data_IF_054763981852
#
_entry.id   IF_054763981852
#
_cell.length_a   1.000
_cell.length_b   1.000
_cell.length_c   1.000
_cell.angle_alpha   90.00
_cell.angle_beta   90.00
_cell.angle_gamma   90.00
#
_symmetry.space_group_name_H-M   'P 1'
#
loop_
_entity.id
_entity.type
_entity.pdbx_description
1 polymer ?
#
# COMPACT_ATOMS: atom_id res chain seq x y z
N UNK A 1 -1.87 66.21 13.48
CA UNK A 1 -0.14 65.35 13.44
C UNK A 1 -0.57 64.13 14.20
N UNK A 2 -1.08 64.02 15.10
CA UNK A 2 -1.90 62.68 15.95
C UNK A 2 -2.29 61.61 15.32
N UNK A 3 -3.24 62.20 14.71
CA UNK A 3 -3.95 60.67 13.82
C UNK A 3 -2.87 59.94 13.03
N UNK A 4 -2.19 60.72 12.34
CA UNK A 4 -1.36 60.01 11.29
C UNK A 4 -0.11 58.83 12.30
N UNK A 5 -0.06 59.37 13.48
CA UNK A 5 0.85 58.33 13.89
C UNK A 5 -0.23 57.54 14.56
N UNK A 6 -0.97 57.53 14.91
CA UNK A 6 -2.18 56.51 15.49
C UNK A 6 -2.42 55.46 14.51
N UNK A 7 -2.73 55.94 12.98
CA UNK A 7 -2.84 54.80 11.65
C UNK A 7 -1.45 54.10 11.57
N UNK A 8 -0.54 54.77 11.61
CA UNK A 8 1.26 54.09 11.11
C UNK A 8 0.99 53.31 12.56
N UNK A 9 1.00 53.51 13.79
CA UNK A 9 0.83 52.03 14.76
C UNK A 9 0.10 50.97 14.63
N UNK A 10 -1.26 51.23 13.89
CA UNK A 10 -2.42 50.61 13.80
C UNK A 10 -1.74 49.48 12.47
N UNK A 11 -1.36 50.37 11.26
CA UNK A 11 -0.59 49.20 10.65
C UNK A 11 0.61 48.74 10.85
N UNK A 12 1.38 49.02 11.53
CA UNK A 12 2.78 48.37 12.34
C UNK A 12 2.10 47.42 13.15
N UNK A 13 1.39 46.99 13.72
CA UNK A 13 0.82 46.29 14.46
C UNK A 13 -0.22 44.46 13.70
N UNK A 14 -0.35 45.12 12.83
CA UNK A 14 -1.20 43.98 11.74
C UNK A 14 -0.11 43.77 11.09
N UNK A 15 1.29 44.09 10.08
CA UNK A 15 1.99 43.91 9.40
C UNK A 15 2.95 42.69 10.67
N UNK A 16 3.06 42.99 12.28
CA UNK A 16 3.82 42.22 13.33
C UNK A 16 2.87 41.34 13.54
N UNK A 17 2.10 41.54 13.35
CA UNK A 17 0.57 40.06 13.58
C UNK A 17 0.67 38.78 12.60
N UNK A 18 0.63 39.33 11.13
CA UNK A 18 0.56 38.62 9.86
C UNK A 18 2.05 38.04 10.03
N UNK A 19 3.32 38.55 10.26
CA UNK A 19 4.66 37.88 10.21
C UNK A 19 4.87 37.08 11.79
N UNK A 20 4.22 37.20 12.22
CA UNK A 20 4.36 36.57 13.39
C UNK A 20 3.28 34.98 13.36
N UNK A 21 2.19 35.20 12.41
CA UNK A 21 1.77 33.92 11.88
C UNK A 21 2.54 33.34 10.68
N UNK A 22 2.70 34.40 10.31
CA UNK A 22 3.26 33.31 9.08
C UNK A 22 4.74 32.89 9.50
N UNK A 23 5.48 33.63 10.68
CA UNK A 23 6.97 32.52 11.03
C UNK A 23 6.36 31.73 12.13
N UNK A 24 5.16 31.05 12.67
CA UNK A 24 4.70 29.90 13.06
C UNK A 24 4.49 29.04 12.18
N UNK A 25 3.30 29.06 11.35
CA UNK A 25 3.44 28.54 9.77
C UNK A 25 4.17 27.98 9.67
N UNK A 26 5.20 28.71 8.77
CA UNK A 26 6.75 28.10 8.76
C UNK A 26 7.74 27.70 9.34
N UNK A 27 7.05 27.56 10.48
CA UNK A 27 8.57 26.74 11.93
C UNK A 27 7.24 25.12 12.02
N UNK A 28 6.15 24.77 11.12
CA UNK A 28 5.59 23.88 11.50
C UNK A 28 5.92 22.52 11.11
N UNK A 29 6.94 22.30 9.97
CA UNK A 29 7.90 21.80 9.48
C UNK A 29 9.21 21.31 10.28
N UNK A 30 8.85 20.98 11.65
CA UNK A 30 10.15 20.44 12.19
C UNK A 30 10.05 19.23 12.75
N UNK A 31 9.92 18.12 11.59
CA UNK A 31 10.37 16.69 12.12
C UNK A 31 11.91 16.52 12.80
N UNK A 32 11.94 16.24 13.90
CA UNK A 32 13.28 16.39 14.57
C UNK A 32 13.86 15.03 13.86
N UNK A 33 15.01 14.90 12.82
CA UNK A 33 15.32 14.05 12.33
C UNK A 33 16.79 15.00 12.44
N UNK A 34 17.37 14.22 13.95
CA UNK A 34 19.03 14.28 13.77
C UNK A 34 19.42 13.09 12.76
N UNK A 35 20.55 13.74 11.49
CA UNK A 35 21.81 13.02 10.63
C UNK A 35 21.83 11.84 11.26
N UNK A 36 20.78 10.68 11.26
CA UNK A 36 21.04 9.13 11.38
C UNK A 36 21.12 9.05 9.19
N UNK A 37 22.75 8.99 8.92
CA UNK A 37 23.17 8.84 8.16
C UNK A 37 22.37 7.63 7.39
N UNK A 38 21.57 8.35 6.04
CA UNK A 38 20.10 7.26 5.48
C UNK A 38 21.44 6.15 4.73
N UNK A 39 21.94 5.19 5.20
CA UNK A 39 22.46 4.19 4.46
C UNK A 39 20.70 3.84 3.73
N UNK A 40 20.95 4.40 2.60
CA UNK A 40 20.25 3.74 1.59
C UNK A 40 20.37 2.44 1.56
N UNK A 41 19.44 1.40 2.59
CA UNK A 41 19.47 0.14 2.16
C UNK A 41 18.65 0.15 0.86
N UNK A 42 18.89 -0.62 -0.26
CA UNK A 42 18.26 -0.77 -1.68
C UNK A 42 17.39 -1.63 -1.21
N UNK A 43 16.19 -1.92 -0.73
CA UNK A 43 15.33 -2.92 0.09
C UNK A 43 14.74 -3.92 -1.31
N UNK A 44 14.97 -5.03 -1.18
CA UNK A 44 15.23 -5.77 -2.22
C UNK A 44 13.79 -5.90 -2.00
N UNK A 45 13.05 -5.91 -4.04
CA UNK A 45 11.76 -6.02 -4.22
C UNK A 45 11.24 -7.24 -4.07
N UNK A 46 9.76 -7.79 -3.12
CA UNK A 46 9.52 -8.66 -3.14
C UNK A 46 9.33 -8.99 -4.92
N UNK A 47 9.26 -10.74 -4.67
CA UNK A 47 8.79 -11.46 -5.92
C UNK A 47 7.62 -11.85 -5.72
N UNK A 48 7.31 -13.19 -6.65
CA UNK A 48 6.11 -13.79 -6.38
C UNK A 48 6.07 -14.55 -7.72
N UNK A 49 5.87 -16.08 -7.36
CA UNK A 49 5.86 -16.97 -8.59
C UNK A 49 4.55 -17.99 -8.47
N UNK A 50 3.73 -18.46 -8.91
CA UNK A 50 2.59 -19.18 -9.05
C UNK A 50 2.06 -20.38 -10.07
N UNK A 51 2.13 -21.50 -9.31
CA UNK A 51 1.91 -22.54 -9.80
C UNK A 51 0.34 -23.11 -8.81
N UNK A 52 -0.39 -23.60 -9.97
CA UNK A 52 -1.74 -24.04 -10.03
C UNK A 52 -1.80 -25.12 -10.56
N UNK A 53 -3.14 -25.76 -10.32
CA UNK A 53 -3.74 -27.18 -10.96
C UNK A 53 -5.62 -26.93 -10.62
N UNK A 54 -6.04 -27.72 -11.63
CA UNK A 54 -7.54 -28.04 -11.38
C UNK A 54 -8.02 -29.57 -10.55
N UNK A 55 -8.51 -29.74 -9.67
CA UNK A 55 -9.11 -30.49 -9.15
C UNK A 55 -10.87 -30.76 -9.33
N UNK A 56 -11.05 -31.40 -10.29
CA UNK A 56 -12.46 -30.75 -10.35
C UNK A 56 -12.81 -29.37 -10.74
N UNK A 57 -13.40 -28.95 -10.21
CA UNK A 57 -13.97 -27.25 -10.23
C UNK A 57 -13.06 -26.70 -9.25
N UNK A 58 -12.41 -27.09 -8.09
CA UNK A 58 -11.69 -26.49 -7.41
C UNK A 58 -9.70 -25.64 -7.87
N UNK A 59 -9.59 -24.52 -7.92
CA UNK A 59 -8.20 -24.61 -8.30
C UNK A 59 -7.58 -24.70 -7.47
N UNK A 60 -6.24 -24.85 -6.82
CA UNK A 60 -5.06 -25.11 -6.18
C UNK A 60 -4.16 -24.09 -6.85
N UNK A 61 -3.78 -23.16 -5.65
CA UNK A 61 -2.35 -22.48 -6.30
C UNK A 61 -1.54 -22.70 -4.89
N UNK A 62 -0.27 -22.54 -5.61
CA UNK A 62 0.61 -22.36 -4.65
C UNK A 62 1.82 -21.40 -5.16
N UNK A 63 1.82 -20.38 -3.73
CA UNK A 63 3.14 -19.27 -4.17
C UNK A 63 4.04 -19.34 -3.45
N UNK A 64 5.00 -19.11 -4.48
CA UNK A 64 6.47 -18.94 -4.20
C UNK A 64 6.78 -17.30 -3.94
N UNK A 65 6.98 -17.10 -2.76
CA UNK A 65 7.37 -15.80 -2.79
C UNK A 65 8.72 -15.34 -2.26
N UNK A 66 9.49 -14.33 -2.41
CA UNK A 66 10.90 -14.28 -1.60
C UNK A 66 11.16 -12.64 -1.28
N UNK A 67 12.07 -12.24 -0.65
CA UNK A 67 11.46 -10.90 0.50
C UNK A 67 10.20 -10.24 0.69
N UNK A 68 9.34 -11.44 1.20
CA UNK A 68 7.79 -11.37 1.36
C UNK A 68 7.55 -12.21 2.55
N UNK A 69 6.93 -11.63 3.24
CA UNK A 69 6.25 -12.07 4.66
C UNK A 69 4.60 -12.23 4.76
N UNK A 70 3.51 -13.02 4.73
CA UNK A 70 2.40 -12.99 5.13
C UNK A 70 2.57 -12.37 6.42
N UNK A 71 1.46 -11.29 6.37
CA UNK A 71 0.85 -11.13 8.40
C UNK A 71 -0.57 -11.11 7.99
N UNK A 72 -1.19 -11.73 8.21
CA UNK A 72 -3.04 -11.43 9.13
C UNK A 72 -2.56 -10.43 9.76
N UNK A 73 -1.99 -10.49 11.05
CA UNK A 73 -2.13 -9.87 11.84
C UNK A 73 -2.07 -7.66 12.06
N UNK A 74 -1.39 -7.74 10.80
CA UNK A 74 -1.13 -6.14 10.29
C UNK A 74 -1.96 -5.95 9.42
N UNK A 75 -2.54 -6.74 8.71
CA UNK A 75 -4.18 -6.55 7.77
C UNK A 75 -4.29 -5.25 7.80
N UNK A 76 -4.23 -4.23 7.67
CA UNK A 76 -5.03 -2.82 7.20
C UNK A 76 -4.28 -1.67 8.68
N UNK A 77 -3.10 -2.07 8.70
CA UNK A 77 -2.05 -1.44 9.40
C UNK A 77 -1.19 -0.22 8.52
N UNK A 78 -0.45 0.14 9.36
CA UNK A 78 0.69 0.89 8.39
C UNK A 78 1.83 -0.22 7.86
N UNK A 79 2.25 0.24 6.44
CA UNK A 79 2.94 -0.57 6.08
C UNK A 79 4.46 -1.14 6.46
N UNK A 80 4.57 -2.09 6.07
CA UNK A 80 6.00 -2.73 6.28
C UNK A 80 6.66 -3.66 5.08
N UNK A 81 8.00 -2.93 4.80
CA UNK A 81 8.75 -3.65 3.85
C UNK A 81 8.19 -4.70 3.91
N UNK A 82 8.27 -5.53 2.44
CA UNK A 82 7.62 -6.97 2.20
C UNK A 82 7.10 -7.71 3.22
N UNK A 83 6.08 -7.28 4.16
CA UNK A 83 5.10 -7.80 4.63
C UNK A 83 3.52 -7.55 3.88
N UNK A 84 2.56 -8.24 3.87
CA UNK A 84 1.17 -8.21 3.50
C UNK A 84 0.44 -9.42 3.17
N UNK A 85 -0.25 -9.28 2.40
CA UNK A 85 -0.90 -10.65 2.11
C UNK A 85 -1.30 -10.60 0.68
N UNK A 86 -1.91 -11.26 0.25
CA UNK A 86 -1.97 -11.51 -1.84
C UNK A 86 -3.49 -10.65 -1.97
N UNK A 87 -4.02 -10.44 -2.63
CA UNK A 87 -5.19 -10.49 -3.88
C UNK A 87 -5.35 -11.22 -4.61
N UNK A 88 -6.31 -12.26 -4.64
CA UNK A 88 -6.70 -12.97 -5.43
C UNK A 88 -8.23 -12.66 -6.42
N UNK A 89 -8.01 -12.39 -7.63
CA UNK A 89 -9.28 -12.08 -8.48
C UNK A 89 -9.58 -13.36 -9.42
N UNK A 90 -10.70 -13.33 -9.71
CA UNK A 90 -11.20 -14.16 -10.93
C UNK A 90 -11.88 -13.18 -11.73
N UNK A 91 -11.99 -13.28 -13.21
CA UNK A 91 -12.34 -12.08 -14.12
C UNK A 91 -12.40 -11.00 -13.55
N UNK A 92 -11.62 -10.29 -13.14
CA UNK A 92 -11.47 -9.11 -13.12
C UNK A 92 -11.70 -8.75 -11.22
N UNK A 93 -12.50 -9.55 -11.20
CA UNK A 93 -13.25 -9.02 -9.60
C UNK A 93 -12.27 -9.97 -8.50
N UNK A 94 -12.17 -9.27 -7.17
CA UNK A 94 -11.01 -9.84 -6.12
C UNK A 94 -12.38 -10.58 -5.56
N UNK A 95 -11.68 -12.09 -5.40
CA UNK A 95 -12.73 -12.95 -4.97
C UNK A 95 -12.29 -13.70 -3.36
N UNK A 96 -10.52 -13.36 -3.07
CA UNK A 96 -10.14 -13.78 -1.53
C UNK A 96 -8.68 -12.90 -1.15
N UNK A 97 -8.25 -12.88 -0.17
CA UNK A 97 -7.32 -11.99 0.51
C UNK A 97 -6.40 -13.47 1.10
N UNK A 98 -5.22 -13.95 0.74
CA UNK A 98 -4.70 -14.90 1.08
C UNK A 98 -3.77 -14.62 1.59
N UNK A 99 -3.03 -15.57 2.38
CA UNK A 99 -2.64 -15.04 3.89
C UNK A 99 -1.08 -16.23 4.08
N UNK A 100 -1.23 -17.53 3.35
CA UNK A 100 -0.67 -18.52 3.38
C UNK A 100 0.00 -18.49 2.07
N UNK A 101 1.01 -19.57 2.30
CA UNK A 101 1.34 -20.37 0.46
C UNK A 101 0.79 -20.82 -0.17
N UNK A 102 -0.23 -21.61 0.20
CA UNK A 102 -1.59 -22.48 -0.58
C UNK A 102 -2.44 -21.86 -0.33
N UNK A 103 -3.77 -21.82 -1.25
CA UNK A 103 -4.76 -22.00 -1.27
C UNK A 103 -5.51 -22.38 -2.54
N UNK A 104 -7.01 -22.61 -2.02
CA UNK A 104 -7.57 -23.35 -3.01
C UNK A 104 -9.11 -22.56 -3.16
N UNK A 105 -9.40 -22.25 -4.11
CA UNK A 105 -10.63 -21.72 -4.88
C UNK A 105 -11.57 -22.42 -5.32
N UNK A 106 -13.00 -22.84 -4.30
CA UNK A 106 -14.23 -23.89 -4.52
C UNK A 106 -14.89 -23.47 -5.97
N UNK A 107 -15.36 -24.61 -6.11
CA UNK A 107 -16.87 -24.29 -6.84
C UNK A 107 -16.62 -23.55 -8.15
N UNK A 108 -15.57 -22.96 -9.07
CA UNK A 108 -15.45 -22.62 -9.95
C UNK A 108 -16.28 -22.53 -11.48
N UNK A 109 -17.35 -21.76 -11.79
CA UNK A 109 -17.79 -22.08 -13.16
C UNK A 109 -17.17 -22.57 -13.84
N UNK A 110 -18.22 -23.77 -14.80
CA UNK A 110 -17.68 -23.76 -16.00
C UNK A 110 -17.37 -22.88 -17.20
N UNK A 111 -16.61 -23.10 -17.86
CA UNK A 111 -15.86 -22.28 -18.64
C UNK A 111 -14.55 -22.21 -18.15
N UNK A 112 -14.02 -20.56 -18.93
CA UNK A 112 -12.50 -19.88 -19.18
C UNK A 112 -13.00 -18.78 -18.25
N UNK A 113 -11.54 -18.62 -17.52
CA UNK A 113 -11.84 -17.73 -16.33
C UNK A 113 -10.44 -17.40 -16.43
N UNK A 114 -9.86 -15.87 -16.23
CA UNK A 114 -8.76 -15.14 -16.22
C UNK A 114 -8.71 -15.19 -14.35
N UNK A 115 -7.14 -15.68 -14.06
CA UNK A 115 -7.19 -15.73 -12.80
C UNK A 115 -5.53 -14.55 -12.64
N UNK A 116 -5.89 -13.98 -11.34
CA UNK A 116 -4.59 -12.63 -11.19
C UNK A 116 -4.56 -12.86 -9.66
N UNK A 117 -3.16 -12.79 -9.43
CA UNK A 117 -2.23 -13.06 -8.10
C UNK A 117 -1.58 -11.90 -7.67
N UNK A 118 -1.70 -11.52 -6.69
CA UNK A 118 -1.08 -9.70 -6.82
C UNK A 118 -0.42 -9.50 -5.20
N UNK A 119 0.58 -9.02 -4.83
CA UNK A 119 0.86 -9.11 -3.41
C UNK A 119 0.27 -7.52 -3.20
N UNK A 120 0.22 -7.23 -2.15
CA UNK A 120 -0.65 -6.33 -1.05
C UNK A 120 0.09 -5.93 -0.33
N UNK A 121 0.26 -5.03 0.10
CA UNK A 121 1.05 -4.40 1.56
C UNK A 121 -0.60 -4.25 2.36
N UNK A 122 0.22 -4.00 3.69
CA UNK A 122 -0.44 -4.38 5.06
C UNK A 122 -2.04 -3.57 4.70
N UNK A 123 -1.87 -2.15 4.05
CA UNK A 123 -2.56 -1.40 4.05
C UNK A 123 -3.49 -1.12 2.54
N UNK A 124 -3.69 -2.69 1.81
CA UNK A 124 -3.92 -3.15 0.96
C UNK A 124 -3.54 -2.34 -0.88
N UNK A 125 -2.63 -1.29 -0.74
CA UNK A 125 -1.84 -1.06 -1.76
C UNK A 125 -1.50 -2.11 -2.30
N UNK A 126 -1.31 -2.16 -3.67
CA UNK A 126 -0.47 -3.07 -4.39
C UNK A 126 1.16 -3.11 -4.45
N UNK A 127 2.11 -3.94 -4.33
CA UNK A 127 3.91 -3.97 -4.54
C UNK A 127 3.57 -3.75 -5.71
N UNK A 128 2.52 -3.81 -6.90
CA UNK A 128 3.44 -3.83 -8.53
C UNK A 128 3.75 -5.49 -9.24
N UNK A 129 4.01 -6.67 -7.75
CA UNK A 129 4.04 -7.59 -8.55
C UNK A 129 2.95 -8.41 -8.60
N UNK A 130 2.94 -9.12 -9.64
CA UNK A 130 1.77 -9.60 -10.12
C UNK A 130 1.47 -10.91 -10.98
N UNK A 131 1.11 -12.19 -10.54
CA UNK A 131 1.18 -13.15 -12.16
C UNK A 131 -0.29 -13.45 -12.50
N UNK A 132 -0.78 -13.12 -13.74
CA UNK A 132 -1.96 -13.94 -14.38
C UNK A 132 -1.99 -14.49 -15.12
N UNK A 133 -2.68 -15.48 -15.07
CA UNK A 133 -3.04 -16.66 -15.91
C UNK A 133 -4.39 -17.06 -16.49
N UNK A 134 -5.14 -17.97 -17.48
CA UNK A 134 -6.26 -18.71 -17.99
C UNK A 134 -6.08 -19.82 -17.44
N UNK A 135 -7.77 -20.06 -16.88
CA UNK A 135 -8.16 -21.63 -16.70
C UNK A 135 -9.02 -22.08 -17.70
N UNK A 136 -9.56 -23.17 -17.80
CA UNK A 136 -10.53 -23.58 -18.10
C UNK A 136 -11.26 -24.59 -17.19
N UNK A 137 -12.20 -24.86 -16.53
CA UNK A 137 -13.31 -25.42 -16.07
C UNK A 137 -13.96 -26.13 -16.66
N UNK A 138 -14.05 -27.60 -16.99
CA UNK A 138 -15.00 -28.59 -17.46
C UNK A 138 -15.73 -29.16 -16.70
N UNK A 139 -17.21 -29.04 -17.41
CA UNK A 139 -18.24 -29.81 -16.51
C UNK A 139 -18.09 -31.22 -16.93
#
# INVERSE_FOLDING_TARGET
>A
MKAKRLIFRLLLLIAVAACIEWFLYSNKETQTGADVEHISTQQVAPTLAVTHSLQQDDLQLKLVVTHFSFSLENMGKENKHGEGHVHLYLDGKKVAKVFEPTYVLKDLPSGKHEVMVELAHNNHESYGVSERFSIEVKQ
#
